data_IF_242663911865
#
_entry.id   IF_242663911865
#
_cell.length_a   1.000
_cell.length_b   1.000
_cell.length_c   1.000
_cell.angle_alpha   90.00
_cell.angle_beta   90.00
_cell.angle_gamma   90.00
#
_symmetry.space_group_name_H-M   'P 1'
#
loop_
_entity.id
_entity.type
_entity.pdbx_description
1 polymer ?
#
# COMPACT_ATOMS: atom_id res chain seq x y z
N UNK A 1 -37.48 23.51 83.18
CA UNK A 1 -36.53 22.42 82.85
C UNK A 1 -36.62 22.50 81.04
N UNK A 2 -36.16 24.00 79.76
CA UNK A 2 -36.21 23.34 78.82
C UNK A 2 -34.88 22.34 78.96
N UNK A 3 -35.44 21.55 77.51
CA UNK A 3 -34.14 20.74 77.43
C UNK A 3 -33.47 21.11 76.29
N UNK A 4 -32.44 21.44 76.52
CA UNK A 4 -31.78 21.64 75.80
C UNK A 4 -31.23 20.62 74.47
N UNK A 5 -32.19 20.48 73.48
CA UNK A 5 -32.16 19.78 72.45
C UNK A 5 -30.96 20.09 71.50
N UNK A 6 -29.66 19.43 72.33
CA UNK A 6 -28.28 19.10 71.48
C UNK A 6 -28.30 18.57 69.81
N UNK A 7 -28.79 20.08 69.48
CA UNK A 7 -28.65 19.70 67.95
C UNK A 7 -27.56 18.78 67.12
N UNK A 8 -27.76 18.08 66.68
CA UNK A 8 -26.94 16.84 65.81
C UNK A 8 -26.51 17.67 64.98
N UNK A 9 -25.72 18.50 64.60
CA UNK A 9 -24.70 18.82 63.96
C UNK A 9 -24.20 18.30 62.94
N UNK A 10 -23.86 16.63 63.50
CA UNK A 10 -23.55 15.62 62.01
C UNK A 10 -25.16 15.71 61.15
N UNK A 11 -26.08 15.23 61.67
CA UNK A 11 -27.10 14.74 61.44
C UNK A 11 -27.66 15.86 60.41
N UNK A 12 -27.99 16.95 60.86
CA UNK A 12 -27.93 18.43 59.97
C UNK A 12 -26.91 18.71 58.52
N UNK A 13 -26.23 18.25 58.58
CA UNK A 13 -24.89 18.43 58.00
C UNK A 13 -24.98 17.11 56.90
N UNK A 14 -25.11 16.32 57.03
CA UNK A 14 -25.64 14.87 56.02
C UNK A 14 -26.88 15.39 55.33
N UNK A 15 -28.00 15.95 56.50
CA UNK A 15 -29.38 16.00 55.57
C UNK A 15 -29.06 17.45 54.26
N UNK A 16 -28.30 17.87 54.64
CA UNK A 16 -27.59 19.74 53.94
C UNK A 16 -26.90 18.94 52.81
N UNK A 17 -26.11 17.82 52.82
CA UNK A 17 -24.95 17.34 51.80
C UNK A 17 -25.91 16.58 50.93
N UNK A 18 -27.35 15.56 51.33
CA UNK A 18 -28.43 14.91 50.57
C UNK A 18 -28.76 15.89 49.64
N UNK A 19 -29.51 17.05 50.25
CA UNK A 19 -30.59 18.09 49.71
C UNK A 19 -29.28 18.68 48.55
N UNK A 20 -28.22 19.09 49.05
CA UNK A 20 -26.87 19.52 47.63
C UNK A 20 -27.01 18.46 46.36
N UNK A 21 -27.24 17.42 46.91
CA UNK A 21 -27.00 16.35 45.71
C UNK A 21 -27.95 16.06 45.31
N UNK A 22 -28.88 15.91 45.57
CA UNK A 22 -30.75 16.26 44.87
C UNK A 22 -30.36 17.36 44.13
N UNK A 23 -30.47 18.14 44.42
CA UNK A 23 -29.98 19.68 43.67
C UNK A 23 -29.42 19.30 42.03
N UNK A 24 -28.25 19.13 42.70
CA UNK A 24 -27.20 18.75 41.66
C UNK A 24 -27.33 18.07 40.31
N UNK A 25 -28.59 16.26 41.10
CA UNK A 25 -28.87 15.55 40.04
C UNK A 25 -30.03 16.63 39.40
N UNK A 26 -30.90 16.85 40.07
CA UNK A 26 -32.11 17.79 39.23
C UNK A 26 -31.50 18.67 37.75
N UNK A 27 -30.28 19.37 38.62
CA UNK A 27 -29.63 20.35 37.27
C UNK A 27 -29.18 19.74 36.08
N UNK A 28 -28.40 18.54 36.64
CA UNK A 28 -27.96 17.57 35.84
C UNK A 28 -28.89 17.11 34.79
N UNK A 29 -30.23 16.34 35.33
CA UNK A 29 -31.21 15.72 34.38
C UNK A 29 -31.91 17.11 33.69
N UNK A 30 -31.99 18.12 34.10
CA UNK A 30 -32.77 19.44 33.35
C UNK A 30 -32.01 19.58 32.14
N UNK A 31 -30.39 19.84 32.65
CA UNK A 31 -29.38 20.25 31.35
C UNK A 31 -29.53 19.84 30.08
N UNK A 32 -29.88 17.79 30.47
CA UNK A 32 -29.70 17.05 29.75
C UNK A 32 -31.27 16.63 28.74
N UNK A 33 -32.24 17.04 29.26
CA UNK A 33 -33.69 17.24 28.86
C UNK A 33 -33.50 18.56 27.96
N UNK A 34 -33.33 19.98 28.49
CA UNK A 34 -32.91 20.87 27.38
C UNK A 34 -32.22 20.48 26.30
N UNK A 35 -30.93 20.04 26.66
CA UNK A 35 -30.33 19.59 25.59
C UNK A 35 -30.57 18.74 24.07
N UNK A 36 -31.77 18.24 25.03
CA UNK A 36 -32.24 16.82 23.45
C UNK A 36 -33.35 17.52 22.84
N UNK A 37 -33.99 18.33 23.47
CA UNK A 37 -34.93 19.54 22.92
C UNK A 37 -34.10 20.38 22.01
N UNK A 38 -32.97 20.59 22.07
CA UNK A 38 -32.64 21.78 21.20
C UNK A 38 -31.82 21.09 20.38
N UNK A 39 -31.53 19.39 20.56
CA UNK A 39 -30.89 18.77 19.10
C UNK A 39 -31.94 18.17 18.41
N UNK A 40 -33.07 18.46 18.65
CA UNK A 40 -34.66 18.42 18.21
C UNK A 40 -34.38 16.27 18.07
N UNK A 41 -34.12 15.40 18.98
CA UNK A 41 -34.32 14.56 19.52
C UNK A 41 -35.59 13.92 18.55
N UNK A 42 -35.48 12.60 17.85
CA UNK A 42 -36.58 11.71 16.91
C UNK A 42 -37.34 11.03 17.74
N UNK A 43 -36.92 10.97 19.00
CA UNK A 43 -37.90 9.39 19.40
C UNK A 43 -37.97 9.84 21.12
N UNK A 44 -39.36 9.62 21.67
CA UNK A 44 -38.97 9.87 23.32
C UNK A 44 -38.07 9.02 23.82
N UNK A 45 -37.99 7.42 23.47
CA UNK A 45 -36.48 6.58 23.70
C UNK A 45 -35.36 7.50 23.65
N UNK A 46 -34.78 7.63 22.69
CA UNK A 46 -33.65 8.62 22.39
C UNK A 46 -33.65 9.81 23.49
N UNK A 47 -35.01 10.34 23.98
CA UNK A 47 -34.74 11.46 24.47
C UNK A 47 -34.91 10.68 26.51
N UNK A 48 -35.64 9.65 26.11
CA UNK A 48 -35.27 8.96 27.83
C UNK A 48 -33.71 8.51 28.21
N UNK A 49 -33.16 8.07 26.89
CA UNK A 49 -31.72 7.39 26.61
C UNK A 49 -30.69 8.34 27.22
N UNK A 50 -30.95 9.82 26.67
CA UNK A 50 -30.26 11.21 26.80
C UNK A 50 -30.60 11.45 28.38
N UNK A 51 -31.42 11.37 28.62
CA UNK A 51 -31.37 11.63 30.34
C UNK A 51 -31.45 10.80 31.45
N UNK A 52 -31.14 9.76 31.25
CA UNK A 52 -31.06 8.44 32.08
C UNK A 52 -29.26 8.49 31.91
N UNK A 53 -28.43 9.08 30.86
CA UNK A 53 -26.82 9.16 30.83
C UNK A 53 -26.18 10.41 31.45
N UNK A 54 -27.41 11.32 31.71
CA UNK A 54 -26.90 12.78 32.11
C UNK A 54 -25.91 12.53 33.23
N UNK A 55 -25.66 11.41 33.79
CA UNK A 55 -24.65 11.48 35.27
C UNK A 55 -23.30 10.92 34.48
N UNK A 56 -23.12 10.82 32.70
CA UNK A 56 -22.22 10.50 32.35
C UNK A 56 -21.22 11.37 32.44
N UNK A 57 -20.01 11.26 32.41
CA UNK A 57 -18.93 12.69 32.78
C UNK A 57 -18.38 12.21 30.73
N UNK A 58 -17.46 13.66 30.35
CA UNK A 58 -16.86 13.41 29.41
C UNK A 58 -15.72 12.42 29.72
N UNK A 59 -15.08 11.72 28.65
CA UNK A 59 -14.09 11.06 28.53
C UNK A 59 -13.00 12.12 28.94
N UNK A 60 -12.32 11.95 30.20
CA UNK A 60 -11.27 12.74 30.10
C UNK A 60 -9.69 12.13 29.00
N UNK A 61 -8.98 12.83 29.26
CA UNK A 61 -7.72 12.49 28.66
C UNK A 61 -7.04 11.23 29.10
N UNK A 62 -6.89 10.98 30.44
CA UNK A 62 -6.27 10.58 31.40
C UNK A 62 -6.72 9.20 31.12
N UNK A 63 -8.50 9.36 30.84
CA UNK A 63 -9.53 7.87 30.67
C UNK A 63 -8.72 7.39 29.29
N UNK A 64 -8.60 7.65 27.89
CA UNK A 64 -8.04 7.32 27.28
C UNK A 64 -6.90 6.33 27.07
N UNK A 65 -6.09 6.74 27.96
CA UNK A 65 -4.85 6.25 28.17
C UNK A 65 -5.12 4.59 28.92
N UNK A 66 -5.76 4.50 29.50
CA UNK A 66 -6.37 3.02 30.22
C UNK A 66 -7.25 1.79 29.58
N UNK A 67 -7.52 2.57 28.47
CA UNK A 67 -7.90 1.77 27.26
C UNK A 67 -7.03 0.88 26.89
N UNK A 68 -6.34 1.52 26.38
CA UNK A 68 -4.35 1.08 25.51
C UNK A 68 -5.11 1.05 24.18
N UNK A 69 -5.86 2.26 24.00
CA UNK A 69 -6.27 2.89 22.85
C UNK A 69 -5.54 4.57 22.47
N UNK A 70 -4.44 4.36 21.91
CA UNK A 70 -3.96 5.67 21.70
C UNK A 70 -4.83 6.27 21.15
N UNK A 71 -6.24 7.62 21.33
CA UNK A 71 -7.23 7.97 20.36
C UNK A 71 -6.68 8.59 19.70
N UNK A 72 -5.50 9.58 19.67
CA UNK A 72 -4.45 10.05 18.62
C UNK A 72 -4.06 8.49 17.47
N UNK A 73 -3.91 7.41 17.76
CA UNK A 73 -4.20 6.32 16.84
C UNK A 73 -5.46 6.21 16.05
N UNK A 74 -6.07 6.47 16.55
CA UNK A 74 -7.91 6.25 16.29
C UNK A 74 -8.22 7.49 15.42
N UNK A 75 -7.17 7.64 14.53
CA UNK A 75 -7.12 8.85 13.83
C UNK A 75 -7.89 8.07 12.44
N UNK A 76 -9.22 8.30 12.09
CA UNK A 76 -10.57 8.30 11.10
C UNK A 76 -9.87 8.21 9.94
N UNK A 77 -9.19 9.80 9.96
CA UNK A 77 -7.80 10.19 8.90
C UNK A 77 -6.44 9.83 9.38
N UNK A 78 -6.44 8.57 8.73
CA UNK A 78 -4.45 8.37 8.69
C UNK A 78 -3.98 9.61 7.94
N UNK A 79 -4.35 10.78 7.51
CA UNK A 79 -3.44 11.62 6.54
C UNK A 79 -3.73 13.06 7.43
N UNK A 80 -4.50 13.59 8.62
CA UNK A 80 -5.21 14.43 8.88
C UNK A 80 -3.92 14.71 10.53
N UNK A 81 -2.76 15.04 9.62
CA UNK A 81 -1.82 15.45 10.78
C UNK A 81 -1.96 17.03 10.79
N UNK A 82 -3.03 17.48 12.20
CA UNK A 82 -3.12 19.20 12.69
C UNK A 82 -1.39 19.42 12.51
N UNK A 83 -1.52 20.49 12.18
CA UNK A 83 0.51 20.91 12.98
C UNK A 83 -0.57 21.46 14.45
N UNK A 84 0.09 21.27 15.38
CA UNK A 84 -0.24 22.19 16.23
C UNK A 84 1.19 22.78 16.69
N UNK A 85 1.37 24.39 16.83
CA UNK A 85 2.61 25.03 17.15
C UNK A 85 2.59 25.19 18.69
N UNK A 86 4.29 24.69 19.29
CA UNK A 86 4.32 25.19 20.59
C UNK A 86 5.15 24.19 21.26
N UNK A 87 6.44 23.57 20.78
CA UNK A 87 7.83 23.34 21.17
C UNK A 87 9.05 23.58 20.55
N UNK A 88 9.99 24.48 20.38
CA UNK A 88 10.96 24.73 19.18
C UNK A 88 11.89 23.19 19.57
N UNK A 89 12.75 23.28 18.56
CA UNK A 89 13.88 22.53 17.98
C UNK A 89 14.21 21.19 18.35
N UNK A 90 13.63 19.84 17.55
CA UNK A 90 14.92 19.84 16.53
C UNK A 90 14.20 19.63 15.19
N UNK A 91 14.85 20.78 14.12
CA UNK A 91 14.40 20.43 13.07
C UNK A 91 15.02 18.84 12.26
N UNK A 92 13.95 18.49 12.07
CA UNK A 92 13.77 17.46 10.15
C UNK A 92 12.25 17.82 9.56
N UNK A 93 12.02 18.36 9.23
CA UNK A 93 11.50 18.87 7.89
C UNK A 93 12.49 18.62 6.88
N UNK A 94 12.62 17.47 6.80
CA UNK A 94 12.93 17.59 5.16
C UNK A 94 12.07 17.38 4.27
N UNK A 95 12.75 18.84 3.45
CA UNK A 95 11.39 18.30 2.02
C UNK A 95 12.01 17.38 1.33
N UNK A 96 11.54 16.02 1.66
CA UNK A 96 11.93 14.52 1.23
C UNK A 96 12.13 14.45 -0.56
N UNK A 97 13.47 14.78 -0.84
CA UNK A 97 13.53 14.20 -1.60
C UNK A 97 13.05 12.87 -1.97
N UNK A 98 12.89 12.40 -3.05
CA UNK A 98 12.07 11.00 -3.13
C UNK A 98 12.91 10.17 -2.86
N UNK A 99 12.56 9.24 -1.95
CA UNK A 99 13.34 8.07 -1.20
C UNK A 99 14.09 7.42 -2.37
N UNK A 100 15.84 7.29 -2.00
CA UNK A 100 16.24 6.28 -2.78
C UNK A 100 16.27 4.75 -2.54
N UNK A 101 15.89 4.53 -1.26
CA UNK A 101 15.17 3.35 -0.98
C UNK A 101 14.07 2.85 -1.80
N UNK A 102 13.92 1.37 -2.28
CA UNK A 102 12.59 0.66 -2.47
C UNK A 102 11.56 0.75 -1.32
N UNK A 103 10.28 0.69 -1.55
CA UNK A 103 9.35 0.70 -0.52
C UNK A 103 9.32 -0.91 0.00
N UNK A 104 9.06 -0.69 1.62
CA UNK A 104 9.12 -2.27 2.08
C UNK A 104 8.16 -2.47 2.40
N UNK A 105 6.77 -1.34 2.48
CA UNK A 105 5.55 -1.85 2.55
C UNK A 105 4.65 -1.23 1.43
N UNK A 106 3.69 -1.35 1.28
CA UNK A 106 2.02 -0.94 0.39
C UNK A 106 1.70 0.68 0.46
N UNK A 107 2.13 0.73 1.88
CA UNK A 107 1.31 2.08 2.20
C UNK A 107 2.86 3.11 1.29
N UNK A 108 4.22 2.84 1.81
CA UNK A 108 5.18 3.50 1.34
C UNK A 108 5.37 3.38 -0.15
N UNK A 109 4.69 2.26 -0.59
CA UNK A 109 4.83 2.34 -2.57
C UNK A 109 3.81 3.31 -2.70
N UNK A 110 2.24 3.03 -2.19
CA UNK A 110 1.29 3.99 -2.27
C UNK A 110 1.70 5.90 -2.31
N UNK A 111 2.13 6.55 -1.44
CA UNK A 111 2.58 7.31 -0.92
C UNK A 111 3.23 7.72 -2.30
N UNK A 112 4.68 6.67 -2.66
CA UNK A 112 6.06 7.38 -3.58
C UNK A 112 4.95 7.39 -4.85
N UNK A 113 4.17 6.19 -5.12
CA UNK A 113 3.30 6.33 -6.47
C UNK A 113 2.78 7.47 -6.80
N UNK A 114 1.96 8.11 -5.82
CA UNK A 114 1.10 9.59 -6.25
C UNK A 114 2.02 10.74 -6.15
N UNK A 115 3.42 10.44 -5.70
CA UNK A 115 4.33 11.74 -5.81
C UNK A 115 4.95 11.70 -7.31
N UNK A 116 5.29 10.78 -8.03
CA UNK A 116 5.42 10.73 -9.11
C UNK A 116 4.99 10.57 -10.37
N UNK A 117 5.47 10.81 -11.47
CA UNK A 117 5.63 11.54 -12.91
C UNK A 117 5.40 10.15 -13.63
N UNK A 118 4.55 10.52 -14.97
CA UNK A 118 4.51 8.93 -15.45
C UNK A 118 6.00 8.01 -15.65
N UNK A 119 6.63 8.55 -16.04
CA UNK A 119 8.32 8.49 -16.36
C UNK A 119 9.03 7.46 -15.03
N UNK A 120 9.01 8.51 -13.57
CA UNK A 120 9.14 8.51 -13.06
C UNK A 120 8.21 7.13 -12.09
N UNK A 121 7.14 6.81 -12.19
CA UNK A 121 6.19 5.65 -11.92
C UNK A 121 6.96 4.27 -12.74
N UNK A 122 7.43 4.16 -14.01
CA UNK A 122 7.82 3.47 -14.97
C UNK A 122 8.91 2.68 -14.39
N UNK A 123 9.83 3.27 -14.06
CA UNK A 123 11.26 3.26 -13.31
C UNK A 123 11.09 2.65 -12.15
N UNK A 124 9.92 3.25 -11.30
CA UNK A 124 9.54 2.97 -9.85
C UNK A 124 9.07 1.51 -10.02
N UNK A 125 8.44 0.75 -10.85
CA UNK A 125 8.11 -0.50 -11.22
C UNK A 125 8.79 -1.37 -11.49
N UNK A 126 9.91 -1.19 -12.32
CA UNK A 126 10.77 -2.03 -12.66
C UNK A 126 11.93 -1.99 -11.41
N UNK A 127 12.39 -0.99 -10.66
CA UNK A 127 13.22 -1.15 -9.62
C UNK A 127 12.24 -2.33 -8.43
N UNK A 128 10.84 -2.18 -8.11
CA UNK A 128 10.31 -2.77 -7.56
C UNK A 128 10.42 -4.34 -8.02
N UNK A 129 10.09 -4.44 -8.96
CA UNK A 129 10.26 -5.66 -10.03
C UNK A 129 8.91 -7.06 -9.15
N UNK A 130 8.67 -7.88 -10.06
CA UNK A 130 7.70 -9.14 -9.83
C UNK A 130 7.61 -9.45 -8.64
N UNK A 131 8.53 -10.04 -7.82
CA UNK A 131 8.85 -10.59 -6.53
C UNK A 131 7.96 -9.63 -5.53
N UNK A 132 8.69 -8.81 -5.83
CA UNK A 132 8.75 -7.67 -4.23
C UNK A 132 7.48 -7.03 -4.63
N UNK A 133 6.82 -6.71 -5.97
CA UNK A 133 5.42 -6.35 -5.80
C UNK A 133 4.19 -7.33 -5.54
N UNK A 134 4.55 -8.80 -5.81
CA UNK A 134 4.13 -9.73 -5.44
C UNK A 134 3.63 -9.66 -3.41
N UNK A 135 4.79 -9.66 -2.91
CA UNK A 135 4.92 -9.10 -1.59
C UNK A 135 4.22 -8.19 -0.79
N UNK A 136 4.41 -6.96 -1.95
CA UNK A 136 3.86 -5.88 -1.09
C UNK A 136 2.64 -5.61 -1.62
N UNK A 137 1.93 -6.46 -2.42
CA UNK A 137 0.47 -6.32 -2.74
C UNK A 137 0.08 -7.45 -2.62
N UNK A 138 0.21 -8.53 -1.28
CA UNK A 138 -0.27 -9.88 -0.91
C UNK A 138 -1.65 -9.63 -0.53
N UNK A 139 -1.83 -8.65 0.03
CA UNK A 139 -3.62 -8.05 0.96
C UNK A 139 -4.09 -7.87 -0.26
N UNK A 140 -3.73 -6.77 -1.51
CA UNK A 140 -4.51 -6.34 -2.48
C UNK A 140 -3.89 -5.16 -3.25
N UNK A 141 -4.42 -4.99 -4.67
CA UNK A 141 -3.46 -3.92 -5.32
C UNK A 141 -4.75 -3.02 -5.01
N UNK A 142 -4.62 -1.95 -4.41
CA UNK A 142 -5.43 -0.55 -3.88
C UNK A 142 -6.18 -0.44 -5.32
N UNK A 143 -7.41 0.07 -4.88
CA UNK A 143 -8.23 1.06 -5.86
C UNK A 143 -7.70 1.92 -6.94
N UNK A 144 -7.98 1.51 -8.16
CA UNK A 144 -7.39 2.82 -9.34
C UNK A 144 -5.73 2.37 -9.78
N UNK A 145 -5.00 1.99 -8.54
CA UNK A 145 -3.78 1.49 -9.18
C UNK A 145 -2.93 0.96 -10.20
N UNK A 146 -3.94 -0.30 -10.18
CA UNK A 146 -3.50 -1.32 -11.73
C UNK A 146 -3.76 -0.36 -12.59
N UNK A 147 -5.02 0.47 -13.24
CA UNK A 147 -5.22 1.27 -14.22
C UNK A 147 -4.57 2.28 -14.27
N UNK A 148 -3.44 3.07 -13.29
CA UNK A 148 -2.98 4.08 -13.44
C UNK A 148 -0.82 3.47 -13.66
N UNK A 149 -0.98 1.95 -13.15
CA UNK A 149 0.20 1.15 -13.67
C UNK A 149 0.44 0.82 -15.10
N UNK A 150 -1.05 0.03 -15.69
CA UNK A 150 -1.00 -0.16 -16.92
C UNK A 150 -0.47 0.67 -17.78
N UNK A 151 -1.06 2.23 -17.56
CA UNK A 151 -0.84 3.62 -18.33
C UNK A 151 0.46 4.05 -18.53
N UNK A 152 0.91 4.13 -17.03
CA UNK A 152 2.49 4.39 -16.87
C UNK A 152 3.57 3.05 -17.61
N UNK A 153 3.33 2.04 -17.58
CA UNK A 153 3.79 1.09 -18.35
C UNK A 153 3.29 1.56 -20.15
N UNK A 154 3.00 1.55 -20.58
CA UNK A 154 1.92 1.60 -21.71
C UNK A 154 2.88 2.94 -22.37
N UNK A 155 3.14 3.88 -21.61
CA UNK A 155 3.34 5.22 -22.25
C UNK A 155 4.67 4.90 -22.01
N UNK A 156 5.77 4.24 -21.29
CA UNK A 156 7.11 4.02 -20.97
C UNK A 156 7.81 3.08 -21.34
N UNK A 157 7.27 2.10 -21.74
CA UNK A 157 7.54 0.49 -22.16
C UNK A 157 8.83 0.97 -23.31
N UNK A 158 9.36 -0.05 -23.45
CA UNK A 158 10.74 -0.35 -23.83
C UNK A 158 10.86 -1.75 -24.13
N UNK A 159 11.26 -2.68 -25.33
CA UNK A 159 11.76 -3.78 -25.73
C UNK A 159 12.82 -4.21 -25.30
N UNK A 160 13.34 -3.51 -24.14
CA UNK A 160 14.60 -4.28 -23.34
C UNK A 160 14.25 -4.81 -21.89
N UNK A 161 13.18 -3.78 -21.67
CA UNK A 161 12.36 -4.08 -20.13
C UNK A 161 11.01 -5.35 -20.44
N UNK A 162 10.75 -5.76 -21.78
CA UNK A 162 9.75 -6.85 -21.50
C UNK A 162 9.74 -8.25 -20.64
N UNK A 163 10.78 -8.94 -20.56
CA UNK A 163 10.82 -10.06 -19.32
C UNK A 163 10.34 -8.90 -18.38
N UNK A 164 10.94 -8.14 -18.03
CA UNK A 164 10.44 -7.93 -16.16
C UNK A 164 9.20 -6.97 -16.47
N UNK A 165 8.64 -6.87 -17.30
CA UNK A 165 7.28 -6.12 -17.58
C UNK A 165 6.07 -7.18 -17.42
N UNK A 166 6.64 -8.73 -17.98
CA UNK A 166 5.73 -9.26 -18.02
C UNK A 166 5.46 -10.29 -16.85
N UNK A 167 6.85 -10.54 -16.08
CA UNK A 167 6.88 -11.31 -15.17
C UNK A 167 5.95 -10.27 -13.87
N UNK A 168 6.36 -8.80 -13.96
CA UNK A 168 5.86 -7.65 -13.06
C UNK A 168 4.13 -8.31 -12.97
N UNK A 169 3.73 -7.88 -14.36
CA UNK A 169 2.18 -8.15 -14.68
C UNK A 169 1.81 -9.45 -14.38
N UNK A 170 2.38 -10.62 -14.27
CA UNK A 170 2.10 -12.00 -13.60
C UNK A 170 2.18 -11.99 -12.59
N UNK A 171 2.61 -11.14 -11.25
CA UNK A 171 2.76 -11.09 -10.08
C UNK A 171 1.08 -10.27 -9.95
N UNK A 172 0.74 -9.46 -10.58
CA UNK A 172 0.18 -8.50 -9.73
C UNK A 172 -0.96 -9.36 -10.37
N UNK A 173 -1.13 -9.80 -11.68
CA UNK A 173 -2.40 -11.10 -12.03
C UNK A 173 -3.03 -12.05 -10.91
N UNK A 174 -1.97 -12.13 -10.20
CA UNK A 174 -1.69 -13.44 -9.10
C UNK A 174 -2.58 -12.61 -7.48
N UNK A 175 -2.56 -11.37 -7.33
CA UNK A 175 -2.98 -10.81 -6.28
C UNK A 175 -4.60 -11.16 -5.76
N UNK A 176 -4.53 -11.37 -4.80
CA UNK A 176 -6.27 -11.39 -4.76
C UNK A 176 -7.09 -9.70 -5.02
N UNK A 177 -8.32 -10.55 -5.61
CA UNK A 177 -9.01 -9.21 -6.33
C UNK A 177 -8.66 -8.73 -7.48
N UNK A 178 -7.30 -9.50 -7.93
CA UNK A 178 -7.31 -9.29 -9.44
C UNK A 178 -8.68 -8.91 -10.83
N UNK A 179 -9.44 -9.49 -10.35
CA UNK A 179 -10.34 -9.63 -11.66
C UNK A 179 -11.11 -8.75 -11.06
N UNK A 180 -11.64 -7.92 -9.82
CA UNK A 180 -12.36 -6.88 -9.58
C UNK A 180 -11.78 -5.47 -9.96
N UNK A 181 -10.21 -5.39 -9.56
CA UNK A 181 -9.30 -4.70 -10.33
C UNK A 181 -9.81 -4.59 -11.52
N UNK A 182 -9.75 -5.33 -12.56
CA UNK A 182 -9.68 -5.56 -14.03
C UNK A 182 -11.03 -4.64 -14.32
N UNK A 183 -12.30 -5.35 -13.97
CA UNK A 183 -13.91 -4.74 -13.99
C UNK A 183 -13.78 -3.50 -13.58
N UNK A 184 -13.04 -2.72 -12.59
CA UNK A 184 -13.53 -1.34 -12.62
C UNK A 184 -12.53 -0.39 -12.86
N UNK A 185 -11.36 -1.38 -14.14
CA UNK A 185 -10.82 -0.32 -14.94
C UNK A 185 -11.64 0.58 -16.17
N UNK A 186 -11.27 1.88 -16.57
CA UNK A 186 -11.73 2.94 -16.98
C UNK A 186 -11.52 2.28 -19.03
N UNK A 187 -12.70 2.87 -19.66
CA UNK A 187 -12.15 3.03 -21.31
C UNK A 187 -10.60 3.12 -21.60
N UNK A 188 -10.24 4.03 -21.29
CA UNK A 188 -8.86 4.79 -21.53
C UNK A 188 -7.77 4.02 -20.85
N UNK A 189 -8.27 3.29 -19.56
CA UNK A 189 -6.81 2.40 -18.82
C UNK A 189 -7.16 0.94 -19.31
N UNK A 190 -7.96 0.30 -19.73
CA UNK A 190 -8.22 -0.35 -20.53
C UNK A 190 -7.27 -0.76 -22.12
N UNK A 191 -7.79 0.10 -22.98
CA UNK A 191 -6.87 0.07 -24.17
C UNK A 191 -5.65 0.51 -23.81
N UNK A 192 -5.23 1.19 -22.85
CA UNK A 192 -3.53 1.68 -22.36
C UNK A 192 -3.10 -0.47 -22.12
N UNK A 193 -3.87 -0.84 -21.49
CA UNK A 193 -3.67 -2.35 -20.86
C UNK A 193 -3.52 -3.49 -22.06
N UNK A 194 -4.55 -3.03 -23.25
CA UNK A 194 -4.54 -3.82 -24.52
C UNK A 194 -3.42 -3.38 -25.27
N UNK A 195 -3.05 -2.05 -25.35
CA UNK A 195 -2.09 -1.80 -26.11
C UNK A 195 -0.65 -2.18 -25.50
N UNK A 196 -0.17 -2.33 -24.42
CA UNK A 196 0.67 -2.85 -23.38
C UNK A 196 0.76 -4.64 -24.18
N UNK A 197 -0.55 -5.12 -23.78
CA UNK A 197 -0.06 -6.65 -23.78
C UNK A 197 0.22 -7.01 -25.63
N UNK A 198 -0.16 -5.75 -26.35
CA UNK A 198 0.37 -6.26 -28.19
C UNK A 198 1.85 -5.87 -28.15
N UNK A 199 1.71 -4.53 -27.92
CA UNK A 199 3.48 -4.56 -27.51
C UNK A 199 4.16 -5.62 -26.71
N UNK A 200 4.42 -6.16 -26.00
CA UNK A 200 4.97 -6.64 -25.15
C UNK A 200 4.76 -8.06 -25.63
N UNK A 201 3.72 -8.60 -25.79
CA UNK A 201 4.08 -9.54 -26.98
C UNK A 201 4.52 -9.76 -28.37
N UNK A 202 4.34 -8.54 -29.25
CA UNK A 202 5.34 -8.63 -30.09
C UNK A 202 7.02 -8.60 -29.64
N UNK A 203 7.56 -7.52 -28.34
CA UNK A 203 8.72 -7.77 -28.04
C UNK A 203 8.84 -9.28 -27.44
N UNK A 204 8.28 -10.36 -27.00
CA UNK A 204 8.66 -11.02 -26.47
C UNK A 204 9.02 -12.60 -27.84
N UNK A 205 8.23 -11.90 -28.90
CA UNK A 205 8.26 -12.59 -30.44
C UNK A 205 9.79 -12.76 -30.98
N UNK A 206 9.66 -10.96 -30.82
CA UNK A 206 11.40 -10.78 -31.35
C UNK A 206 12.47 -11.26 -30.85
N UNK A 207 12.48 -11.03 -29.24
CA UNK A 207 13.52 -11.90 -28.42
C UNK A 207 13.26 -13.55 -28.68
N UNK A 208 12.44 -13.85 -28.85
CA UNK A 208 12.70 -15.64 -29.02
C UNK A 208 13.29 -15.76 -30.62
N UNK A 209 13.02 -15.15 -31.14
CA UNK A 209 13.34 -15.41 -32.67
C UNK A 209 14.82 -15.27 -32.65
N UNK A 210 15.38 -13.72 -32.05
CA UNK A 210 16.46 -13.56 -31.94
C UNK A 210 17.46 -14.84 -30.98
N UNK A 211 17.41 -15.30 -30.24
CA UNK A 211 17.83 -16.15 -29.36
C UNK A 211 17.97 -17.63 -30.05
N UNK A 212 16.92 -17.49 -30.65
CA UNK A 212 16.85 -18.93 -32.11
C UNK A 212 17.92 -18.99 -33.05
N UNK A 213 18.26 -17.50 -33.38
CA UNK A 213 19.05 -17.59 -34.56
C UNK A 213 20.29 -17.59 -34.20
N UNK A 214 20.28 -16.57 -32.92
CA UNK A 214 21.88 -16.93 -32.35
C UNK A 214 22.15 -18.40 -31.94
N UNK A 215 21.52 -19.07 -31.36
CA UNK A 215 21.84 -20.51 -30.78
C UNK A 215 22.12 -21.29 -32.14
N UNK A 216 21.25 -20.86 -33.55
CA UNK A 216 22.09 -21.62 -34.47
C UNK A 216 23.27 -21.28 -35.48
N UNK A 217 23.55 -20.35 -35.04
CA UNK A 217 24.98 -19.17 -35.40
C UNK A 217 26.31 -20.06 -34.68
N UNK A 218 25.95 -20.77 -34.13
CA UNK A 218 27.28 -21.36 -32.69
C UNK A 218 27.65 -22.81 -33.31
N UNK A 219 26.71 -23.59 -34.50
CA UNK A 219 26.66 -25.25 -34.37
C UNK A 219 28.05 -24.86 -35.68
N UNK A 220 28.40 -23.84 -36.40
CA UNK A 220 28.73 -23.90 -37.87
C UNK A 220 30.51 -23.39 -37.57
N UNK A 221 30.82 -23.74 -36.56
CA UNK A 221 32.21 -23.90 -36.36
C UNK A 221 33.01 -25.38 -36.77
N UNK A 222 33.52 -26.08 -38.08
CA UNK A 222 33.89 -27.18 -38.25
C UNK A 222 35.51 -27.06 -37.67
N UNK A 223 35.73 -27.89 -36.71
CA UNK A 223 36.79 -28.80 -36.14
C UNK A 223 36.82 -28.94 -36.86
N UNK A 224 38.60 -28.43 -36.84
CA UNK A 224 39.88 -29.27 -37.44
C UNK A 224 40.15 -30.88 -37.44
N UNK A 225 39.50 -31.13 -38.08
CA UNK A 225 39.66 -32.83 -38.34
C UNK A 225 41.58 -33.60 -38.39
N UNK A 226 41.56 -34.69 -37.92
CA UNK A 226 43.33 -34.84 -38.08
C UNK A 226 43.77 -35.20 -39.41
N UNK A 227 44.89 -34.47 -39.69
CA UNK A 227 45.69 -35.44 -40.67
C UNK A 227 45.78 -36.75 -40.34
N UNK A 228 45.41 -38.25 -41.15
CA UNK A 228 45.86 -39.24 -41.03
C UNK A 228 46.57 -39.10 -42.45
N UNK A 229 48.00 -39.05 -42.11
CA UNK A 229 49.01 -39.54 -42.90
C UNK A 229 49.35 -41.47 -43.06
N UNK A 230 48.80 -41.79 -44.15
CA UNK A 230 49.21 -43.61 -44.34
C UNK A 230 49.16 -43.60 -45.37
N UNK A 231 50.40 -44.14 -46.50
CA UNK A 231 49.86 -45.38 -47.11
C UNK A 231 50.12 -45.35 -48.72
N UNK A 232 51.28 -45.22 -49.41
CA UNK A 232 51.95 -46.11 -50.50
C UNK A 232 51.14 -46.42 -51.51
N UNK A 233 52.40 -46.40 -52.27
CA UNK A 233 52.12 -47.12 -53.91
C UNK A 233 52.80 -46.27 -55.03
N UNK A 234 53.61 -46.33 -55.32
CA UNK A 234 54.26 -47.48 -56.57
C UNK A 234 55.21 -46.82 -56.91
N UNK A 235 56.65 -47.70 -56.83
CA UNK A 235 57.82 -47.29 -57.83
C UNK A 235 57.51 -48.27 -58.63
N UNK A 236 57.98 -47.58 -60.04
CA UNK A 236 58.34 -48.28 -61.21
C UNK A 236 59.93 -47.86 -61.56
N UNK A 237 60.50 -48.84 -61.30
CA UNK A 237 62.02 -49.15 -61.88
C UNK A 237 62.06 -49.57 -63.71
N UNK A 238 62.15 -48.72 -64.25
CA UNK A 238 62.64 -49.44 -65.52
C UNK A 238 64.11 -49.15 -66.14
N UNK A 239 65.00 -49.89 -65.65
CA UNK A 239 66.19 -49.79 -66.41
C UNK A 239 65.94 -49.60 -67.69
N UNK A 240 66.62 -48.62 -68.53
CA UNK A 240 67.72 -48.85 -70.03
C UNK A 240 68.90 -48.65 -70.16
N UNK A 241 69.61 -49.68 -69.58
CA UNK A 241 70.66 -49.00 -70.11
C UNK A 241 71.45 -49.73 -71.75
N UNK A 242 72.86 -48.86 -71.84
CA UNK A 242 73.58 -49.53 -72.94
C UNK A 242 73.35 -49.40 -74.52
N UNK A 243 73.71 -48.47 -75.70
CA UNK A 243 75.22 -48.39 -75.39
C UNK A 243 75.83 -47.48 -76.18
#
# INVERSE_FOLDING_TARGET
AMDDEKLDWASLERELQAAVAADAKYERENDAKLRAITQRVGSYEEFRDIVLASHLRPLETCDKVGLGVDFHAQRWNAFATTKEEGSEESQHETPHQPSKELPCTALEFNRDWRRRSSPDRYVLLLRVGARRARDLFRAEVGFGLLGEAAVALAECFRDEDAPAVAELLGALAETPRFELNVRLLGGAELEAVRSLCRRLGSACERRRRATERSAAGEETAPGSGPRNDDGAGRREAESRGVE
#
